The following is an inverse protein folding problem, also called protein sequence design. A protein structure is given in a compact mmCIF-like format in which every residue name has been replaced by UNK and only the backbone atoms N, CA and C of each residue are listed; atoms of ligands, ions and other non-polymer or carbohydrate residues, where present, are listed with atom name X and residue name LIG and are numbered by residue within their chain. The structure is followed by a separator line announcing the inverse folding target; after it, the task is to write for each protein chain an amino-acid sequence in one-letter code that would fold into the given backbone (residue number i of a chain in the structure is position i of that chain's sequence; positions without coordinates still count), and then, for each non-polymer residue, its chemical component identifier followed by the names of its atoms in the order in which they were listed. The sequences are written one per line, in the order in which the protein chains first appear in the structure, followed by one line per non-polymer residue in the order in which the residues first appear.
data_IF_496401712924
#
_entry.id   IF_496401712924
#
_cell.length_a   1.000
_cell.length_b   1.000
_cell.length_c   1.000
_cell.angle_alpha   90.00
_cell.angle_beta   90.00
_cell.angle_gamma   90.00
#
_symmetry.space_group_name_H-M   'P 1'
#
loop_
_entity.id
_entity.type
_entity.pdbx_description
1 polymer ?
#
# COMPACT_ATOMS: atom_id res chain seq x y z
N UNK A 1 -23.00 12.06 -4.57
CA UNK A 1 -22.74 11.75 -2.80
C UNK A 1 -21.24 11.61 -2.55
N UNK A 2 -21.51 12.81 -1.84
CA UNK A 2 -19.63 12.87 -1.64
C UNK A 2 -19.39 12.18 -0.19
N UNK A 3 -18.71 11.82 0.02
CA UNK A 3 -18.35 10.64 0.76
C UNK A 3 -17.05 10.95 1.19
N UNK A 4 -16.15 12.17 1.46
CA UNK A 4 -14.66 11.80 1.74
C UNK A 4 -14.03 11.57 2.74
N UNK A 5 -14.13 9.97 2.82
CA UNK A 5 -13.83 9.55 4.07
C UNK A 5 -12.26 9.55 4.27
N UNK A 6 -12.02 10.49 4.80
CA UNK A 6 -10.35 10.35 5.02
C UNK A 6 -10.57 9.21 6.53
N UNK A 7 -10.41 8.10 6.29
CA UNK A 7 -9.75 6.89 7.44
C UNK A 7 -9.01 7.27 8.38
N UNK A 8 -9.96 7.80 10.06
CA UNK A 8 -9.52 8.55 10.95
C UNK A 8 -8.38 7.76 11.37
N UNK A 9 -8.46 5.70 10.95
CA UNK A 9 -8.30 5.06 12.09
C UNK A 9 -7.13 3.83 11.53
N UNK A 10 -6.20 4.55 10.38
CA UNK A 10 -5.52 3.80 9.92
C UNK A 10 -3.74 3.86 10.69
N UNK A 11 -3.91 3.03 11.64
CA UNK A 11 -2.56 3.35 12.29
C UNK A 11 -1.19 3.29 11.67
N UNK A 12 -0.14 4.29 11.35
CA UNK A 12 0.76 3.50 10.67
C UNK A 12 2.20 3.59 11.03
N UNK A 13 2.39 2.38 11.23
CA UNK A 13 3.87 2.03 12.17
C UNK A 13 4.69 1.60 11.34
N UNK A 14 5.98 2.64 11.31
CA UNK A 14 7.43 1.82 10.57
C UNK A 14 7.15 1.79 8.91
N UNK A 15 7.04 3.04 8.40
CA UNK A 15 6.91 3.07 7.22
C UNK A 15 8.43 2.40 6.48
N UNK A 16 9.13 1.58 5.74
CA UNK A 16 10.33 1.44 5.19
C UNK A 16 10.48 1.82 4.23
N UNK A 17 10.70 3.34 3.77
CA UNK A 17 10.24 4.45 2.39
C UNK A 17 8.95 4.53 2.34
N UNK A 18 8.85 6.13 1.87
CA UNK A 18 7.94 6.93 1.82
C UNK A 18 6.53 6.57 0.61
N UNK A 19 6.68 5.49 0.13
CA UNK A 19 6.39 5.61 -1.43
C UNK A 19 4.75 5.56 -1.74
N UNK A 20 4.12 4.64 -0.50
CA UNK A 20 2.39 4.60 -0.81
C UNK A 20 1.93 5.66 -0.43
N UNK A 21 0.95 6.24 -1.28
CA UNK A 21 0.03 7.05 -1.31
C UNK A 21 -1.07 6.52 -0.95
N UNK A 22 -2.22 5.26 -1.55
CA UNK A 22 -2.78 5.34 -1.67
C UNK A 22 -2.99 3.13 -0.82
N UNK A 23 -4.19 3.21 -0.34
CA UNK A 23 -4.62 1.98 -0.52
C UNK A 23 -6.12 2.25 -0.97
N UNK A 24 -6.14 1.48 -1.99
CA UNK A 24 -7.56 1.11 -2.71
C UNK A 24 -8.59 0.52 -1.76
N UNK A 25 -9.45 0.53 -1.58
CA UNK A 25 -10.61 0.03 -0.28
C UNK A 25 -11.71 -0.18 -0.78
N UNK A 26 -12.37 -1.23 -0.94
CA UNK A 26 -14.18 -1.86 -1.75
C UNK A 26 -14.58 -1.18 -0.66
N UNK A 27 -15.77 0.09 -1.39
CA UNK A 27 -16.84 0.53 -0.23
C UNK A 27 -16.59 1.69 0.44
N UNK A 28 -15.18 2.42 0.27
CA UNK A 28 -15.01 3.59 1.00
C UNK A 28 -13.56 3.92 0.00
N UNK A 29 -14.35 4.91 -0.53
CA UNK A 29 -12.81 6.06 -1.55
C UNK A 29 -11.20 6.28 -0.91
N UNK A 30 -10.69 5.53 -1.39
CA UNK A 30 -9.11 5.90 -1.50
C UNK A 30 -8.82 6.00 0.16
N UNK A 31 -8.04 5.47 0.70
CA UNK A 31 -7.04 5.84 2.25
C UNK A 31 -5.59 6.95 1.47
N UNK A 32 -5.91 8.22 1.74
CA UNK A 32 -4.71 8.62 0.80
C UNK A 32 -4.13 9.04 1.92
N UNK A 33 -2.57 9.10 1.95
CA UNK A 33 -1.20 9.52 2.75
C UNK A 33 -0.76 10.80 2.00
N UNK A 34 -0.90 11.79 2.22
CA UNK A 34 -0.34 13.08 1.48
C UNK A 34 1.01 12.90 1.81
N UNK A 35 2.02 12.58 0.77
CA UNK A 35 3.51 12.57 0.87
C UNK A 35 3.74 14.10 1.00
N UNK A 36 4.72 13.77 2.27
CA UNK A 36 5.52 14.63 2.81
C UNK A 36 6.06 15.68 1.04
N UNK A 37 5.96 16.88 1.15
CA UNK A 37 6.58 17.70 -0.28
C UNK A 37 8.09 16.95 -0.46
N UNK A 38 8.53 16.13 -1.35
CA UNK A 38 10.17 15.72 -1.78
C UNK A 38 10.15 15.60 -2.86
N UNK A 39 11.44 16.32 -2.95
CA UNK A 39 12.66 16.00 -3.96
C UNK A 39 12.49 14.31 -4.55
N UNK A 40 12.82 14.20 -5.77
CA UNK A 40 12.86 12.76 -6.33
C UNK A 40 13.41 11.77 -5.29
N UNK A 41 12.86 10.92 -5.73
CA UNK A 41 13.30 9.29 -4.73
C UNK A 41 13.52 8.53 -5.94
N UNK A 42 14.70 7.82 -6.03
CA UNK A 42 15.50 6.77 -6.96
C UNK A 42 14.93 5.18 -5.96
N UNK A 43 14.66 4.11 -7.35
CA UNK A 43 14.67 2.66 -6.92
C UNK A 43 15.96 2.12 -7.47
N UNK A 44 16.23 1.21 -6.62
CA UNK A 44 17.52 -0.13 -7.10
C UNK A 44 16.75 -0.76 -7.22
N UNK A 45 17.13 -1.88 -8.26
CA UNK A 45 16.63 -3.16 -8.54
C UNK A 45 16.19 -3.83 -7.50
N UNK A 46 16.70 -3.52 -6.17
CA UNK A 46 16.02 -4.80 -5.15
C UNK A 46 15.38 -3.68 -3.85
N UNK A 47 14.59 -2.46 -4.28
CA UNK A 47 13.81 -1.67 -3.53
C UNK A 47 13.12 -2.37 -3.41
N UNK A 48 12.67 -2.35 -1.66
CA UNK A 48 11.34 -3.05 -1.61
C UNK A 48 10.43 -1.49 -0.28
N UNK A 49 9.41 -1.25 -0.91
CA UNK A 49 9.15 -0.30 -0.09
C UNK A 49 7.77 -1.33 0.80
N UNK A 50 7.71 -0.59 2.08
CA UNK A 50 6.33 -1.31 3.00
C UNK A 50 5.82 -0.46 4.15
N UNK A 51 4.63 -0.66 4.22
CA UNK A 51 4.01 -0.32 5.44
C UNK A 51 3.57 -0.97 6.03
N UNK A 52 3.07 -1.05 7.25
CA UNK A 52 2.29 -1.44 8.51
C UNK A 52 0.93 -0.46 8.27
N UNK A 53 -0.25 -1.01 8.44
CA UNK A 53 -1.63 -0.66 8.39
C UNK A 53 -2.51 -2.06 9.57
N UNK A 54 -3.56 -1.08 10.28
CA UNK A 54 -4.88 -1.70 10.75
C UNK A 54 -5.51 -0.54 10.68
N UNK A 55 -6.35 -1.46 10.39
CA UNK A 55 -8.10 -0.66 10.58
C UNK A 55 -8.92 -0.96 11.59
N UNK A 56 -9.67 -0.15 11.96
CA UNK A 56 -10.56 -0.09 12.79
C UNK A 56 -11.87 -0.90 12.51
N UNK A 57 -12.18 -0.95 11.78
CA UNK A 57 -13.32 -1.97 10.95
C UNK A 57 -12.79 -2.92 9.70
N UNK A 58 -13.43 -3.90 9.09
CA UNK A 58 -13.08 -5.05 8.44
C UNK A 58 -13.28 -4.12 7.00
N UNK A 59 -12.32 -4.01 6.54
CA UNK A 59 -11.76 -3.37 5.03
C UNK A 59 -11.52 -4.62 4.00
N UNK A 60 -11.85 -4.50 2.47
CA UNK A 60 -11.57 -4.99 1.40
C UNK A 60 -10.46 -4.01 1.14
N UNK A 61 -9.09 -4.90 0.94
CA UNK A 61 -8.38 -4.32 -0.19
C UNK A 61 -8.07 -4.73 -1.83
N UNK A 62 -8.37 -3.69 -2.71
CA UNK A 62 -8.45 -3.61 -3.91
C UNK A 62 -7.14 -3.76 -4.31
N UNK A 63 -5.94 -2.74 -4.04
CA UNK A 63 -4.82 -2.66 -4.58
C UNK A 63 -4.28 -1.25 -3.64
N UNK A 64 -3.03 -0.64 -4.92
CA UNK A 64 -2.52 0.34 -4.11
C UNK A 64 -2.24 1.52 -4.94
N UNK A 65 -1.84 3.09 -4.52
CA UNK A 65 -1.01 3.69 -5.21
C UNK A 65 0.29 3.63 -5.22
N UNK A 66 0.77 3.87 -6.57
CA UNK A 66 2.07 4.32 -6.42
C UNK A 66 2.72 5.63 -7.24
N UNK A 67 3.80 6.46 -6.49
CA UNK A 67 4.15 7.22 -7.31
C UNK A 67 5.45 6.70 -8.26
N UNK A 68 5.26 7.28 -9.31
CA UNK A 68 6.18 7.64 -10.15
C UNK A 68 6.66 9.15 -10.74
N UNK A 69 6.47 9.44 -12.26
CA UNK A 69 6.61 10.26 -12.95
C UNK A 69 8.42 11.13 -13.62
N UNK A 70 9.18 9.43 -13.59
CA UNK A 70 9.91 9.93 -13.86
C UNK A 70 10.71 8.69 -15.63
N UNK A 71 9.57 8.10 -15.49
CA UNK A 71 9.60 6.93 -16.64
C UNK A 71 8.90 5.79 -16.16
N UNK A 72 8.87 4.77 -16.96
CA UNK A 72 8.34 3.24 -16.65
C UNK A 72 9.21 2.68 -15.82
N UNK A 73 8.04 1.97 -14.99
CA UNK A 73 8.79 1.33 -13.40
C UNK A 73 7.88 -0.12 -13.60
N UNK A 74 8.74 -1.04 -13.38
CA UNK A 74 7.72 -2.81 -13.21
C UNK A 74 7.78 -2.82 -11.70
N UNK A 75 6.28 -3.23 -10.75
CA UNK A 75 6.15 -3.35 -9.91
C UNK A 75 5.20 -4.23 -9.33
N UNK A 76 5.70 -4.90 -8.29
CA UNK A 76 5.08 -6.35 -7.31
C UNK A 76 4.37 -6.10 -6.45
N UNK A 77 2.90 -6.22 -5.95
CA UNK A 77 2.52 -6.29 -4.37
C UNK A 77 2.24 -7.60 -3.68
N UNK A 78 2.71 -7.35 -2.86
CA UNK A 78 2.35 -7.99 -1.86
C UNK A 78 1.55 -7.68 -0.47
N UNK A 79 0.52 -8.38 0.30
CA UNK A 79 -0.17 -8.08 1.35
C UNK A 79 0.26 -9.66 2.24
N UNK A 80 -0.01 -9.33 3.54
CA UNK A 80 0.87 -9.97 4.34
C UNK A 80 -0.20 -9.50 5.92
N UNK A 81 -0.23 -10.71 6.75
CA UNK A 81 -1.04 -10.22 7.91
C UNK A 81 -0.22 -10.63 9.17
N UNK A 82 -0.13 -9.90 10.27
CA UNK A 82 0.75 -10.46 11.36
C UNK A 82 -0.28 -10.91 12.44
N UNK A 83 0.38 -12.02 12.88
CA UNK A 83 -0.42 -12.74 13.85
C UNK A 83 -1.04 -12.74 15.44
N UNK A 84 -0.15 -10.86 16.02
CA UNK A 84 -0.59 -10.29 16.94
C UNK A 84 -0.05 -8.89 16.73
N UNK A 85 -0.22 -8.12 18.30
CA UNK A 85 0.05 -7.14 18.44
C UNK A 85 1.69 -6.59 18.63
N UNK A 86 2.09 -7.55 18.60
CA UNK A 86 3.85 -8.35 18.57
C UNK A 86 4.00 -7.83 17.19
N UNK A 87 5.07 -6.86 16.53
CA UNK A 87 5.67 -6.66 15.51
C UNK A 87 6.57 -8.11 15.02
N UNK A 88 6.67 -9.01 15.49
CA UNK A 88 7.00 -10.04 14.75
C UNK A 88 6.82 -10.48 13.57
N UNK A 89 7.65 -9.94 12.51
CA UNK A 89 7.72 -10.09 11.57
C UNK A 89 8.10 -11.46 10.81
N UNK A 90 8.93 -12.07 11.79
CA UNK A 90 9.11 -13.92 11.16
C UNK A 90 7.95 -14.36 11.26
N UNK A 91 6.69 -14.50 11.69
CA UNK A 91 5.20 -14.91 11.77
C UNK A 91 4.52 -14.39 10.57
N UNK A 92 4.66 -13.36 9.97
CA UNK A 92 3.58 -12.74 9.36
C UNK A 92 3.26 -13.89 7.96
N UNK A 93 1.84 -13.78 8.11
CA UNK A 93 1.15 -14.99 6.87
C UNK A 93 1.11 -13.93 5.44
N UNK A 94 1.22 -14.47 4.13
CA UNK A 94 1.13 -13.99 3.20
C UNK A 94 -0.18 -13.87 2.51
N UNK A 95 -1.07 -13.17 2.29
CA UNK A 95 -2.46 -12.75 2.01
C UNK A 95 -2.92 -13.03 0.30
N UNK A 96 -1.67 -12.02 0.21
CA UNK A 96 -2.31 -12.22 -1.66
C UNK A 96 -0.61 -11.72 -2.22
N UNK A 97 -0.60 -11.62 -3.60
CA UNK A 97 0.63 -11.21 -3.90
C UNK A 97 -0.32 -11.10 -5.74
N UNK A 98 -0.14 -9.99 -6.31
CA UNK A 98 0.23 -9.42 -7.42
C UNK A 98 0.96 -10.20 -8.31
N UNK A 99 0.62 -10.19 -9.74
CA UNK A 99 2.00 -10.33 -11.26
C UNK A 99 2.81 -8.99 -10.88
N UNK A 100 3.61 -9.29 -11.33
CA UNK A 100 4.95 -7.90 -11.90
C UNK A 100 3.48 -6.93 -13.23
N UNK A 101 3.38 -5.79 -12.62
CA UNK A 101 2.49 -4.79 -13.39
C UNK A 101 3.83 -3.74 -14.09
N UNK A 102 3.97 -3.10 -15.20
CA UNK A 102 4.51 -1.97 -15.31
C UNK A 102 3.54 -1.00 -15.34
N UNK A 103 3.77 0.39 -15.04
CA UNK A 103 3.48 1.30 -14.56
C UNK A 103 4.33 2.56 -14.77
N UNK A 104 3.63 3.73 -15.42
CA UNK A 104 3.80 4.59 -15.74
C UNK A 104 2.72 5.85 -14.73
N UNK A 105 2.89 7.27 -14.33
CA UNK A 105 2.27 8.39 -14.06
C UNK A 105 2.54 9.64 -14.20
N UNK A 106 1.97 10.67 -14.65
CA UNK A 106 2.58 12.15 -14.26
C UNK A 106 3.24 12.18 -13.07
N UNK A 107 3.92 13.46 -13.00
CA UNK A 107 4.69 14.05 -12.22
C UNK A 107 4.03 14.00 -10.71
N UNK A 108 4.11 13.48 -9.75
CA UNK A 108 3.05 13.77 -8.36
C UNK A 108 1.43 13.33 -8.31
N UNK A 109 1.80 12.34 -9.70
CA UNK A 109 0.11 11.89 -9.89
C UNK A 109 1.00 9.94 -9.39
N UNK A 110 -0.26 9.41 -8.84
CA UNK A 110 -0.16 8.07 -8.12
C UNK A 110 -0.47 6.68 -9.21
N UNK A 111 -0.15 5.80 -9.61
CA UNK A 111 -0.52 4.90 -10.53
C UNK A 111 -1.15 4.17 -9.80
N UNK A 112 -2.46 3.32 -10.48
CA UNK A 112 -3.26 2.31 -9.43
C UNK A 112 -2.93 0.85 -10.21
N UNK A 113 -2.30 0.16 -8.84
CA UNK A 113 -2.04 -1.31 -9.06
C UNK A 113 -2.76 -1.96 -8.48
N UNK A 114 -3.37 -3.08 -8.66
CA UNK A 114 -4.55 -4.21 -8.40
C UNK A 114 -3.89 -4.86 -8.11
N UNK A 115 -4.69 -5.41 -7.04
CA UNK A 115 -4.29 -6.81 -6.42
C UNK A 115 -5.40 -7.69 -7.55
N UNK A 116 -5.06 -9.10 -7.99
CA UNK A 116 -5.11 -10.10 -8.45
C UNK A 116 -7.39 -10.45 -7.98
N UNK A 117 -7.47 -10.28 -6.38
CA UNK A 117 -8.71 -10.25 -6.03
C UNK A 117 -8.72 -9.52 -4.91
N UNK A 118 -10.01 -8.94 -4.53
CA UNK A 118 -10.19 -8.07 -3.27
C UNK A 118 -9.55 -8.88 -2.30
N UNK A 119 -8.67 -8.57 -1.22
CA UNK A 119 -8.19 -9.00 0.41
C UNK A 119 -9.14 -8.42 1.66
N UNK A 120 -9.78 -9.14 2.35
CA UNK A 120 -10.50 -8.99 3.51
C UNK A 120 -9.69 -9.01 4.51
N UNK A 121 -9.46 -7.47 4.93
CA UNK A 121 -8.72 -7.16 6.17
C UNK A 121 -9.62 -6.90 7.33
N UNK A 122 -9.15 -7.37 8.26
CA UNK A 122 -10.24 -7.87 9.64
C UNK A 122 -9.89 -6.72 10.45
N UNK A 123 -11.09 -6.20 10.90
CA UNK A 123 -10.61 -5.33 12.14
C UNK A 123 -9.72 -5.48 12.80
N UNK A 124 -9.01 -4.68 13.28
CA UNK A 124 -7.90 -4.83 14.93
C UNK A 124 -6.75 -5.64 14.35
N UNK A 125 -6.40 -5.92 12.99
CA UNK A 125 -5.77 -6.96 12.58
C UNK A 125 -4.36 -5.78 11.83
N UNK A 126 -3.30 -6.04 12.40
CA UNK A 126 -1.92 -5.44 11.76
C UNK A 126 -1.92 -6.39 10.35
N UNK A 127 -1.49 -5.27 9.18
CA UNK A 127 -1.02 -6.00 7.98
C UNK A 127 -0.19 -5.08 7.77
N UNK A 128 0.90 -6.02 6.79
CA UNK A 128 1.80 -5.17 5.58
C UNK A 128 1.58 -5.11 4.48
N UNK A 129 1.64 -4.06 3.49
CA UNK A 129 1.76 -3.79 2.39
C UNK A 129 2.95 -3.47 2.13
N UNK A 130 3.97 -4.66 0.68
CA UNK A 130 4.56 -3.70 0.18
C UNK A 130 4.84 -4.80 -1.52
N UNK A 131 5.89 -3.13 -1.70
CA UNK A 131 6.00 -3.15 -3.16
C UNK A 131 7.53 -3.53 -3.48
N UNK A 132 7.85 -4.18 -4.33
CA UNK A 132 8.95 -4.59 -4.65
C UNK A 132 9.01 -3.56 -6.37
N UNK A 133 9.83 -2.66 -6.77
CA UNK A 133 9.87 -1.31 -7.61
C UNK A 133 11.32 -1.64 -8.40
N UNK A 134 11.52 -1.71 -9.75
CA UNK A 134 12.43 -1.60 -10.46
C UNK A 134 12.16 -1.42 -12.09
#
# INVERSE_FOLDING_TARGET
MDCTARVPYALLINPVGNLFTELHLCGCDHLERTAVEREGWGYSAHSIEAIQVKASKDVRLLGIGLYGGRGEYIAKIKLFRLPSDMSDEQCAEMLSESDETLYDCGQREAAALMLAQPVLMKANHWHVVSAKIR
#
